data_IF_352401808164
#
_entry.id   IF_352401808164
#
_cell.length_a   1.000
_cell.length_b   1.000
_cell.length_c   1.000
_cell.angle_alpha   90.00
_cell.angle_beta   90.00
_cell.angle_gamma   90.00
#
_symmetry.space_group_name_H-M   'P 1'
#
loop_
_entity.id
_entity.type
_entity.pdbx_description
1 polymer ?
#
# COMPACT_ATOMS: atom_id res chain seq x y z
N UNK A 1 13.33 -30.06 -10.24
CA UNK A 1 12.33 -29.56 -11.30
C UNK A 1 11.11 -28.55 -10.95
N UNK A 2 11.19 -27.36 -11.51
CA UNK A 2 10.17 -26.13 -10.93
C UNK A 2 9.14 -26.56 -11.45
N UNK A 3 7.60 -27.09 -11.08
CA UNK A 3 6.57 -26.58 -11.79
C UNK A 3 6.45 -25.02 -11.84
N UNK A 4 6.05 -24.68 -12.62
CA UNK A 4 5.52 -22.98 -12.55
C UNK A 4 4.14 -22.65 -12.39
N UNK A 5 4.15 -22.62 -10.71
CA UNK A 5 3.63 -23.01 -9.93
C UNK A 5 2.83 -21.20 -10.12
N UNK A 6 2.10 -21.12 -11.03
CA UNK A 6 1.20 -19.56 -11.15
C UNK A 6 0.36 -19.83 -10.46
N UNK A 7 -0.66 -20.52 -9.62
CA UNK A 7 -0.90 -20.63 -8.26
C UNK A 7 -0.72 -19.97 -6.96
N UNK A 8 0.44 -19.76 -6.83
CA UNK A 8 1.13 -19.21 -5.65
C UNK A 8 1.84 -18.57 -5.65
N UNK A 9 2.19 -17.55 -7.20
CA UNK A 9 2.99 -16.63 -7.38
C UNK A 9 2.90 -15.41 -6.14
N UNK A 10 3.82 -14.97 -5.56
CA UNK A 10 3.92 -13.85 -4.61
C UNK A 10 5.09 -13.50 -4.16
N UNK A 11 5.46 -11.76 -4.71
CA UNK A 11 6.72 -11.09 -4.58
C UNK A 11 6.45 -9.89 -3.86
N UNK A 12 7.22 -9.76 -2.84
CA UNK A 12 7.13 -8.84 -1.70
C UNK A 12 7.49 -7.49 -2.49
N UNK A 13 6.91 -6.51 -2.06
CA UNK A 13 7.56 -5.53 -2.41
C UNK A 13 8.81 -5.01 -1.75
N UNK A 14 9.76 -4.19 -2.64
CA UNK A 14 11.12 -3.37 -1.89
C UNK A 14 10.88 -3.24 -1.20
N UNK A 15 12.39 -3.14 -0.07
CA UNK A 15 12.17 -2.29 1.31
C UNK A 15 12.18 -0.79 0.78
N UNK A 16 13.11 -0.31 0.01
CA UNK A 16 12.58 1.29 -0.43
C UNK A 16 11.39 1.67 -0.50
N UNK A 17 10.68 0.88 -1.11
CA UNK A 17 8.80 1.37 -0.83
C UNK A 17 8.27 1.24 0.07
N UNK A 18 9.09 -0.02 0.83
CA UNK A 18 8.14 -0.70 2.16
C UNK A 18 8.69 0.91 3.24
N UNK A 19 9.67 1.60 3.21
CA UNK A 19 10.38 2.15 4.49
C UNK A 19 9.53 3.30 4.07
N UNK A 20 9.68 3.88 2.00
CA UNK A 20 8.81 5.15 2.29
C UNK A 20 7.16 5.48 2.76
N UNK A 21 6.53 4.13 2.41
CA UNK A 21 5.36 4.28 2.41
C UNK A 21 4.71 4.09 4.02
N UNK A 22 5.61 3.86 4.95
CA UNK A 22 5.32 3.41 6.29
C UNK A 22 6.11 4.56 6.51
N UNK A 23 6.74 5.10 6.48
CA UNK A 23 6.72 6.40 6.99
C UNK A 23 6.13 7.62 6.58
N UNK A 24 5.77 7.57 5.45
CA UNK A 24 4.89 8.77 4.73
C UNK A 24 3.33 8.42 6.00
N UNK A 25 2.47 7.21 5.79
CA UNK A 25 1.77 7.42 6.81
C UNK A 25 1.46 7.23 8.20
N UNK A 26 3.04 6.38 8.45
CA UNK A 26 3.67 6.75 10.30
C UNK A 26 3.37 8.32 10.24
N UNK A 27 4.35 9.11 9.78
CA UNK A 27 4.07 10.88 9.89
C UNK A 27 2.88 11.18 9.74
N UNK A 28 2.05 11.03 9.09
CA UNK A 28 0.70 11.55 8.57
C UNK A 28 -0.14 10.88 9.66
N UNK A 29 -0.43 9.67 10.14
CA UNK A 29 -0.54 9.12 11.27
C UNK A 29 -0.93 10.20 12.57
N UNK A 30 0.88 10.60 12.64
CA UNK A 30 1.57 11.61 13.98
C UNK A 30 0.92 13.03 13.55
N UNK A 31 0.85 13.64 12.13
CA UNK A 31 0.85 14.67 12.00
C UNK A 31 -1.21 14.87 12.30
N UNK A 32 -2.01 14.39 12.20
CA UNK A 32 -3.18 14.34 12.19
C UNK A 32 -4.02 14.07 13.52
N UNK A 33 -3.36 13.30 14.53
CA UNK A 33 -3.71 12.72 15.44
C UNK A 33 -3.06 12.97 16.88
N UNK A 34 -1.73 12.87 16.95
CA UNK A 34 -1.05 13.60 18.02
C UNK A 34 -0.13 15.29 17.50
N UNK A 35 -0.58 15.89 16.86
CA UNK A 35 0.16 17.62 16.10
C UNK A 35 0.98 18.13 17.17
N UNK A 36 0.75 18.17 18.54
CA UNK A 36 1.38 18.62 19.12
C UNK A 36 2.95 18.07 20.11
N UNK A 37 2.84 16.22 19.47
CA UNK A 37 4.06 15.84 19.89
C UNK A 37 4.49 15.96 18.34
N UNK A 38 4.66 16.15 17.71
CA UNK A 38 5.10 16.31 16.14
C UNK A 38 6.02 17.27 16.15
N UNK A 39 7.83 16.71 16.23
CA UNK A 39 8.80 18.31 16.24
C UNK A 39 9.02 19.45 15.09
N UNK A 40 7.48 19.98 14.80
CA UNK A 40 7.93 20.55 13.81
C UNK A 40 9.20 21.63 13.50
N UNK A 41 9.78 22.27 14.36
CA UNK A 41 10.99 23.12 14.53
C UNK A 41 12.27 22.08 13.76
N UNK A 42 12.39 20.84 14.31
CA UNK A 42 13.39 19.84 13.86
C UNK A 42 13.32 19.25 12.33
N UNK A 43 12.15 19.34 11.66
CA UNK A 43 11.71 18.69 10.41
C UNK A 43 11.80 19.94 9.49
N UNK A 44 12.51 20.89 9.60
CA UNK A 44 12.87 21.70 8.54
C UNK A 44 11.81 22.31 7.69
N UNK A 45 11.96 22.09 6.33
CA UNK A 45 10.78 22.82 5.35
C UNK A 45 9.70 21.73 5.77
N UNK A 46 9.53 20.62 5.94
CA UNK A 46 8.53 19.38 6.40
C UNK A 46 7.99 19.58 7.33
N UNK A 47 8.22 20.87 8.06
CA UNK A 47 7.73 20.71 9.48
C UNK A 47 7.14 22.24 9.21
N UNK A 48 7.43 22.58 8.36
CA UNK A 48 6.72 24.11 8.57
C UNK A 48 5.84 24.07 7.44
N UNK A 49 5.70 23.19 6.46
CA UNK A 49 4.68 22.90 5.63
C UNK A 49 3.61 21.75 6.47
N UNK A 50 4.10 21.02 7.22
CA UNK A 50 2.90 20.20 8.19
C UNK A 50 2.12 20.90 9.02
N UNK A 51 3.05 21.88 9.46
CA UNK A 51 2.02 22.73 10.93
C UNK A 51 1.58 24.21 10.31
N UNK A 52 1.87 24.30 9.00
CA UNK A 52 0.58 25.09 8.11
C UNK A 52 -0.30 24.21 7.97
N UNK A 53 -0.49 23.23 7.45
CA UNK A 53 -1.68 22.30 7.44
C UNK A 53 -2.21 21.61 8.64
N UNK A 54 -1.93 21.53 9.90
CA UNK A 54 -2.17 21.49 10.53
C UNK A 54 -3.11 22.94 11.05
N UNK A 55 -2.60 23.35 11.27
CA UNK A 55 -3.05 25.15 11.70
C UNK A 55 -4.53 25.49 10.56
N UNK A 56 -4.13 25.61 9.57
CA UNK A 56 -5.30 26.09 8.44
C UNK A 56 -5.85 25.26 7.91
N UNK A 57 -5.41 23.61 7.78
CA UNK A 57 -6.24 23.00 6.88
C UNK A 57 -6.20 21.41 7.87
N UNK A 58 -6.42 21.18 9.21
CA UNK A 58 -6.99 19.98 9.58
C UNK A 58 -8.07 19.62 9.63
N UNK A 59 -9.03 19.79 8.98
CA UNK A 59 -10.24 19.08 8.57
C UNK A 59 -10.50 18.48 7.13
N UNK A 60 -8.80 19.21 6.34
CA UNK A 60 -8.64 18.44 5.20
C UNK A 60 -7.77 17.33 5.35
N UNK A 61 -6.70 17.97 6.03
CA UNK A 61 -6.03 16.32 6.41
C UNK A 61 -6.88 15.32 7.39
N UNK A 62 -7.78 15.29 8.28
CA UNK A 62 -8.02 14.28 9.18
C UNK A 62 -8.98 13.57 7.56
N UNK A 63 -9.98 14.60 6.83
CA UNK A 63 -10.59 13.54 5.67
C UNK A 63 -9.52 12.87 4.70
N UNK A 64 -8.42 13.29 4.62
CA UNK A 64 -7.44 12.82 3.52
C UNK A 64 -6.50 11.47 3.94
N UNK A 65 -6.43 11.18 5.13
CA UNK A 65 -6.13 10.24 6.26
C UNK A 65 -7.16 9.15 6.37
N UNK A 66 -8.29 9.18 5.98
CA UNK A 66 -9.03 8.36 5.80
C UNK A 66 -9.62 8.10 4.51
N UNK A 67 -9.28 9.10 3.42
CA UNK A 67 -9.25 8.79 2.15
C UNK A 67 -7.71 8.08 1.44
N UNK A 68 -7.19 7.90 2.18
CA UNK A 68 -5.60 7.31 1.89
C UNK A 68 -6.11 5.84 2.65
N UNK A 69 -6.84 5.55 3.57
CA UNK A 69 -7.02 4.65 3.91
C UNK A 69 -8.15 3.45 2.68
N UNK A 70 -9.01 4.35 2.44
CA UNK A 70 -9.75 3.75 1.56
C UNK A 70 -9.68 3.36 0.24
N UNK A 71 -8.14 4.55 -0.15
CA UNK A 71 -7.56 3.97 -1.56
C UNK A 71 -6.76 2.71 -1.43
N UNK A 72 -6.40 2.33 0.07
CA UNK A 72 -5.49 1.48 0.33
C UNK A 72 -6.17 0.03 0.22
N UNK A 73 -7.12 0.19 0.84
CA UNK A 73 -8.67 -0.87 0.98
C UNK A 73 -9.41 -0.98 -0.68
N UNK A 74 -9.15 0.16 -1.54
CA UNK A 74 -9.64 -0.45 -2.78
C UNK A 74 -8.78 -1.18 -3.59
N UNK A 75 -7.61 -0.70 -3.29
CA UNK A 75 -6.29 -1.53 -4.25
C UNK A 75 -6.04 -2.59 -3.77
N UNK A 76 -6.57 -3.14 -2.66
CA UNK A 76 -6.29 -4.66 -2.19
C UNK A 76 -7.40 -5.59 -2.52
N UNK A 77 -8.81 -4.78 -2.68
CA UNK A 77 -9.95 -5.45 -2.89
C UNK A 77 -9.40 -5.68 -4.92
N UNK A 78 -8.85 -4.85 -5.39
CA UNK A 78 -8.32 -4.56 -6.91
C UNK A 78 -7.53 -5.99 -6.87
N UNK A 79 -6.16 -5.78 -5.93
CA UNK A 79 -5.41 -7.01 -5.73
C UNK A 79 -5.87 -8.54 -5.69
N UNK A 80 -6.97 -8.75 -4.88
CA UNK A 80 -7.37 -10.15 -4.85
C UNK A 80 -8.38 -10.34 -5.81
N UNK A 81 -9.15 -9.63 -6.92
CA UNK A 81 -9.67 -9.53 -7.98
C UNK A 81 -8.41 -10.11 -8.54
N UNK A 82 -7.05 -9.29 -8.97
CA UNK A 82 -6.34 -9.27 -10.02
C UNK A 82 -5.55 -10.80 -9.77
N UNK A 83 -5.38 -11.67 -8.43
CA UNK A 83 -5.00 -12.36 -8.29
C UNK A 83 -5.63 -13.52 -8.84
N UNK A 84 -7.31 -13.62 -8.98
CA UNK A 84 -7.96 -13.73 -9.33
C UNK A 84 -7.89 -14.65 -10.85
N UNK A 85 -7.90 -13.25 -11.52
CA UNK A 85 -7.90 -13.15 -12.90
C UNK A 85 -6.59 -13.53 -13.98
N UNK A 86 -5.54 -13.47 -12.89
CA UNK A 86 -4.35 -13.95 -13.39
C UNK A 86 -4.05 -15.60 -12.97
N UNK A 87 -4.92 -16.23 -12.51
CA UNK A 87 -4.84 -17.53 -12.60
C UNK A 87 -4.66 -18.08 -10.36
N UNK A 88 -4.25 -17.52 -10.07
CA UNK A 88 -3.37 -17.56 -8.34
C UNK A 88 -4.70 -17.63 -7.88
N UNK A 89 -4.87 -18.96 -7.19
CA UNK A 89 -5.94 -19.29 -6.96
C UNK A 89 -5.60 -19.69 -5.35
N UNK A 90 -4.19 -20.04 -4.49
CA UNK A 90 -4.10 -19.91 -3.34
C UNK A 90 -4.44 -19.44 -2.11
N UNK A 91 -5.11 -19.43 -1.58
CA UNK A 91 -5.88 -18.63 -0.61
C UNK A 91 -4.74 -17.70 0.05
N UNK A 92 -3.52 -18.54 0.81
CA UNK A 92 -2.64 -17.51 1.42
C UNK A 92 -1.99 -16.75 0.75
N UNK A 93 -1.51 -17.51 -0.80
CA UNK A 93 -1.42 -15.75 -1.66
C UNK A 93 -1.79 -14.60 -1.60
N UNK A 94 -3.21 -15.44 -2.21
CA UNK A 94 -4.24 -14.23 -2.32
C UNK A 94 -4.20 -13.32 -0.82
N UNK A 95 -3.70 -13.88 0.06
CA UNK A 95 -4.06 -13.33 1.82
C UNK A 95 -3.14 -12.59 1.68
N UNK A 96 -1.51 -12.80 1.20
CA UNK A 96 -0.67 -12.17 1.25
C UNK A 96 -0.14 -11.03 0.27
N UNK A 97 -0.85 -10.88 -0.76
CA UNK A 97 -1.29 -10.08 -1.82
C UNK A 97 -2.09 -8.92 -1.47
N UNK A 98 -3.40 -9.38 -0.45
CA UNK A 98 -4.14 -8.68 0.22
C UNK A 98 -3.61 -7.66 1.27
N UNK A 99 -2.76 -8.08 2.25
CA UNK A 99 -2.36 -7.65 3.31
C UNK A 99 -0.81 -6.75 3.14
N UNK A 100 0.23 -7.49 1.87
CA UNK A 100 1.04 -6.88 1.41
C UNK A 100 0.37 -5.09 0.55
N UNK A 101 -0.74 -5.12 -0.28
CA UNK A 101 -1.86 -4.11 -0.49
C UNK A 101 -2.26 -3.57 0.14
N UNK A 102 -2.92 -3.76 1.14
CA UNK A 102 -3.39 -2.71 2.23
C UNK A 102 -2.67 -1.45 3.01
N UNK A 103 -1.16 -2.38 3.15
CA UNK A 103 0.12 -1.75 3.88
C UNK A 103 0.22 -0.95 3.02
N UNK A 104 0.81 -1.04 1.73
CA UNK A 104 2.11 -0.82 1.15
C UNK A 104 1.47 -0.27 -0.20
N UNK A 105 0.14 -0.44 -0.43
CA UNK A 105 -0.81 -0.10 -1.70
C UNK A 105 -0.13 0.05 -2.52
N UNK A 106 0.24 1.25 -3.51
CA UNK A 106 0.37 0.78 -5.53
C UNK A 106 1.90 0.22 -5.34
N UNK A 107 2.84 -0.18 -4.32
CA UNK A 107 3.96 -0.32 -4.76
C UNK A 107 4.19 -1.95 -4.61
N UNK A 108 3.03 -2.62 -3.60
CA UNK A 108 2.53 -3.77 -4.07
C UNK A 108 1.79 -3.89 -5.18
N UNK A 109 0.51 -3.31 -5.51
CA UNK A 109 0.11 -3.52 -6.64
C UNK A 109 0.42 -3.20 -8.21
N UNK A 110 1.55 -2.72 -7.78
CA UNK A 110 2.38 -2.94 -9.10
C UNK A 110 2.94 -3.65 -9.70
N UNK A 111 3.63 -4.94 -8.46
CA UNK A 111 4.30 -5.38 -9.02
C UNK A 111 3.03 -6.82 -9.32
N UNK A 112 2.21 -7.33 -8.85
CA UNK A 112 1.23 -7.93 -9.21
C UNK A 112 0.45 -7.66 -10.33
N UNK A 113 0.36 -6.12 -10.57
CA UNK A 113 0.04 -5.85 -12.32
C UNK A 113 1.18 -6.39 -13.60
N UNK A 114 2.38 -6.26 -13.39
CA UNK A 114 3.56 -6.78 -14.08
C UNK A 114 4.03 -7.91 -13.83
N UNK A 115 2.84 -9.12 -13.37
CA UNK A 115 3.10 -10.22 -13.40
C UNK A 115 2.43 -10.61 -14.42
N UNK A 116 2.69 -11.20 -15.30
CA UNK A 116 2.12 -12.27 -16.33
C UNK A 116 2.17 -13.88 -16.19
N UNK A 117 1.01 -14.58 -16.32
CA UNK A 117 0.85 -15.71 -15.78
C UNK A 117 1.61 -16.59 -17.31
N UNK A 118 2.08 -17.31 -16.58
CA UNK A 118 2.57 -18.32 -18.45
C UNK A 118 0.87 -19.03 -18.49
N UNK A 119 0.89 -19.29 -20.13
CA UNK A 119 -0.03 -18.87 -20.79
C UNK A 119 -0.82 -20.80 -20.89
N UNK A 120 -0.37 -21.24 -19.92
CA UNK A 120 -1.14 -22.81 -19.96
C UNK A 120 -1.97 -22.36 -18.78
N UNK A 121 -2.43 -21.63 -17.73
CA UNK A 121 -2.99 -21.74 -16.63
C UNK A 121 -4.97 -21.79 -17.22
N UNK A 122 -4.67 -20.56 -18.46
CA UNK A 122 -6.13 -20.73 -18.91
C UNK A 122 -6.68 -21.90 -19.73
N UNK A 123 -5.81 -23.18 -20.20
CA UNK A 123 -6.46 -24.35 -20.96
C UNK A 123 -6.58 -25.09 -20.01
N UNK A 124 -7.15 -25.24 -18.36
CA UNK A 124 -7.93 -25.99 -17.77
C UNK A 124 -9.36 -25.55 -17.46
#
# INVERSE_FOLDING_TARGET
MSTSDGYAYFRRSSVSWIMVVMLSMGFYTWVVFWPDQVPYASLGPLGAISKHLVNEYYGVLYKGWWLAWVVHVFESLVALKLCSDKGINSPSTRLLWFIQTILFGFASLGLLLKYKPDGRSKRR
#
